data_IF_325228246683
#
_entry.id   IF_325228246683
#
_cell.length_a   1.000
_cell.length_b   1.000
_cell.length_c   1.000
_cell.angle_alpha   90.00
_cell.angle_beta   90.00
_cell.angle_gamma   90.00
#
_symmetry.space_group_name_H-M   'P 1'
#
loop_
_entity.id
_entity.type
_entity.pdbx_description
1 polymer ?
#
# COMPACT_ATOMS: atom_id res chain seq x y z
N UNK A 1 -3.65 10.55 13.44
CA UNK A 1 -3.56 11.20 12.02
C UNK A 1 -4.04 10.63 10.73
N UNK A 2 -4.18 10.64 9.79
CA UNK A 2 -4.76 10.09 8.50
C UNK A 2 -3.50 9.66 7.57
N UNK A 3 -3.26 8.59 7.46
CA UNK A 3 -1.88 7.85 6.71
C UNK A 3 -2.19 6.94 5.43
N UNK A 4 -2.08 7.81 4.04
CA UNK A 4 -2.88 6.90 2.95
C UNK A 4 -1.17 6.10 2.09
N UNK A 5 -1.10 5.60 2.61
CA UNK A 5 -0.31 4.51 1.47
C UNK A 5 -0.60 4.45 0.13
N UNK A 6 0.18 4.35 -0.65
CA UNK A 6 -0.35 4.28 -2.30
C UNK A 6 0.86 3.93 -3.13
N UNK A 7 0.38 3.00 -4.10
CA UNK A 7 1.09 2.83 -5.42
C UNK A 7 -0.27 2.77 -6.74
N UNK A 8 0.94 2.24 -7.71
CA UNK A 8 0.03 2.48 -9.23
C UNK A 8 -1.10 1.81 -9.05
N UNK A 9 -0.81 0.08 -8.12
CA UNK A 9 -2.37 -0.61 -8.36
C UNK A 9 -2.33 -1.06 -7.18
N UNK A 10 -2.44 -0.21 -6.10
CA UNK A 10 -3.16 -0.02 -4.55
C UNK A 10 -2.85 -1.46 -4.34
N UNK A 11 -2.45 -2.81 -4.77
CA UNK A 11 -2.71 -4.25 -4.58
C UNK A 11 -1.35 -4.90 -4.02
N UNK A 12 -0.38 -3.96 -3.93
CA UNK A 12 0.84 -4.83 -3.66
C UNK A 12 1.83 -4.15 -2.47
N UNK A 13 2.61 -3.14 -2.93
CA UNK A 13 3.29 -2.23 -1.96
C UNK A 13 2.45 -1.45 -0.97
N UNK A 14 1.51 -0.98 -1.27
CA UNK A 14 0.71 0.01 -0.44
C UNK A 14 -0.29 -0.96 0.42
N UNK A 15 -0.54 -1.84 0.20
CA UNK A 15 -1.05 -3.15 0.79
C UNK A 15 -0.23 -3.94 2.08
N UNK A 16 0.93 -4.18 1.29
CA UNK A 16 1.95 -4.54 2.89
C UNK A 16 2.66 -3.96 3.67
N UNK A 17 2.44 -2.40 3.11
CA UNK A 17 3.15 -1.48 3.97
C UNK A 17 1.66 -1.13 5.26
N UNK A 18 0.47 -0.90 4.45
CA UNK A 18 -0.35 -0.62 5.46
C UNK A 18 -0.49 -2.16 6.46
N UNK A 19 -0.11 -2.98 6.15
CA UNK A 19 -0.11 -4.30 6.74
C UNK A 19 0.62 -4.43 8.16
N UNK A 20 1.96 -3.65 7.64
CA UNK A 20 3.12 -4.10 8.57
C UNK A 20 2.80 -2.58 9.60
N UNK A 21 2.40 -1.28 9.08
CA UNK A 21 2.31 -0.35 9.79
C UNK A 21 1.27 -1.01 10.80
N UNK A 22 0.08 -1.65 10.59
CA UNK A 22 -1.05 -1.53 11.10
C UNK A 22 -0.77 -3.05 12.63
N UNK A 23 0.79 -3.49 12.51
CA UNK A 23 1.53 -4.63 12.98
C UNK A 23 0.84 -6.09 12.67
N UNK A 24 0.02 -6.30 11.25
CA UNK A 24 -0.79 -7.24 10.70
C UNK A 24 0.71 -8.25 10.09
N UNK A 25 1.62 -7.58 9.85
CA UNK A 25 2.64 -8.36 9.39
C UNK A 25 3.92 -7.98 9.86
N UNK A 26 4.86 -8.86 10.33
CA UNK A 26 6.03 -8.52 11.14
C UNK A 26 6.83 -7.72 10.57
N UNK A 27 7.30 -6.24 11.25
CA UNK A 27 8.63 -5.47 10.81
C UNK A 27 10.19 -5.99 10.99
N UNK A 28 10.22 -7.10 12.04
CA UNK A 28 11.55 -7.64 12.67
C UNK A 28 12.04 -8.93 11.89
N UNK A 29 11.21 -9.15 10.73
CA UNK A 29 11.70 -10.27 10.16
C UNK A 29 10.74 -10.57 8.70
N UNK A 30 11.20 -11.13 8.07
CA UNK A 30 10.58 -11.38 6.67
C UNK A 30 9.58 -12.54 6.58
N UNK A 31 8.53 -12.61 5.87
CA UNK A 31 7.50 -13.35 6.29
C UNK A 31 7.86 -13.95 5.20
N UNK A 32 7.03 -15.42 5.53
CA UNK A 32 6.69 -16.66 4.91
C UNK A 32 6.05 -15.91 3.43
N UNK A 33 6.01 -16.67 2.17
CA UNK A 33 4.94 -16.63 1.22
C UNK A 33 3.32 -17.22 1.73
N UNK A 34 3.41 -17.52 2.60
CA UNK A 34 1.73 -17.80 3.14
C UNK A 34 1.54 -16.58 4.02
N UNK A 35 2.11 -16.08 4.63
CA UNK A 35 1.90 -15.50 5.42
C UNK A 35 1.72 -14.15 4.18
N UNK A 36 2.48 -13.83 3.23
CA UNK A 36 2.08 -12.93 2.46
C UNK A 36 0.55 -12.93 1.36
N UNK A 37 0.55 -14.63 1.05
CA UNK A 37 -0.80 -15.00 0.73
C UNK A 37 -2.12 -14.65 1.23
N UNK A 38 -1.79 -15.19 2.56
CA UNK A 38 -2.89 -15.15 3.39
C UNK A 38 -3.35 -13.49 4.15
N UNK A 39 -2.96 -12.73 3.69
CA UNK A 39 -3.35 -10.52 3.59
C UNK A 39 -4.27 -10.86 2.61
N UNK A 40 -5.71 -10.57 3.52
CA UNK A 40 -7.24 -10.63 2.80
C UNK A 40 -6.83 -9.59 1.62
N UNK A 41 -6.41 -9.15 1.72
CA UNK A 41 -6.21 -7.60 0.50
C UNK A 41 -4.95 -7.79 0.01
N UNK A 42 -4.10 -8.59 -0.32
CA UNK A 42 -3.09 -8.81 -1.50
C UNK A 42 -3.54 -9.39 -2.65
N UNK A 43 -3.09 -8.43 -3.67
CA UNK A 43 -3.59 -8.79 -4.59
C UNK A 43 -4.83 -9.14 -5.27
N UNK A 44 -6.24 -8.55 -4.32
CA UNK A 44 -7.52 -8.52 -4.59
C UNK A 44 -7.68 -7.24 -5.30
N UNK A 45 -7.46 -5.98 -5.26
CA UNK A 45 -7.87 -5.00 -5.98
C UNK A 45 -7.82 -4.99 -7.72
N UNK A 46 -8.99 -4.50 -8.20
CA UNK A 46 -9.05 -4.53 -9.36
C UNK A 46 -9.45 -2.49 -10.19
N UNK A 47 -9.60 -2.70 -11.56
CA UNK A 47 -10.30 -1.37 -11.98
C UNK A 47 -10.68 -0.86 -11.43
N UNK A 48 -11.99 -1.19 -10.38
CA UNK A 48 -13.29 -0.19 -10.20
C UNK A 48 -12.92 -0.16 -8.68
N UNK A 49 -11.57 -0.22 -8.62
CA UNK A 49 -10.76 0.05 -6.64
C UNK A 49 -9.86 1.25 -7.09
N UNK A 50 -9.58 1.65 -8.61
CA UNK A 50 -8.65 2.78 -8.91
C UNK A 50 -9.52 3.79 -8.21
N UNK A 51 -8.19 4.75 -7.64
CA UNK A 51 -8.84 6.00 -6.83
C UNK A 51 -9.53 6.19 -5.64
N UNK A 52 -9.94 4.95 -5.41
CA UNK A 52 -10.55 4.81 -4.29
C UNK A 52 -9.73 4.78 -2.94
N UNK A 53 -9.98 5.55 -1.86
CA UNK A 53 -9.12 5.51 -0.59
C UNK A 53 -9.71 4.34 0.37
N UNK A 54 -9.45 3.22 0.78
CA UNK A 54 -10.02 2.15 0.81
C UNK A 54 -9.47 2.24 2.45
N UNK A 55 -10.06 2.11 4.05
CA UNK A 55 -9.74 2.22 4.87
C UNK A 55 -9.47 0.79 5.18
N UNK A 56 -8.24 0.19 6.22
CA UNK A 56 -7.43 -0.75 6.59
C UNK A 56 -7.37 -0.40 8.06
N UNK A 57 -7.57 0.03 8.95
CA UNK A 57 -7.49 -0.13 10.43
C UNK A 57 -7.01 1.15 10.89
N UNK A 58 -6.82 0.89 12.39
CA UNK A 58 -6.23 2.46 13.62
C UNK A 58 -5.09 1.45 13.63
N UNK A 59 -4.03 1.86 13.99
CA UNK A 59 -2.97 1.75 14.66
C UNK A 59 -2.77 2.25 16.24
N UNK A 60 -1.46 1.61 16.57
CA UNK A 60 -1.62 1.66 18.64
C UNK A 60 -1.29 2.87 18.48
N UNK A 61 -1.87 3.83 17.74
CA UNK A 61 -1.23 5.23 18.63
C UNK A 61 -2.38 5.94 18.01
N UNK A 62 -3.87 5.21 16.94
CA UNK A 62 -4.76 5.79 17.05
C UNK A 62 -4.81 6.02 15.78
N UNK A 63 -3.73 6.49 14.90
CA UNK A 63 -3.58 6.97 13.71
C UNK A 63 -4.34 5.81 12.49
N UNK A 64 -5.63 6.89 11.65
CA UNK A 64 -6.34 5.78 10.46
C UNK A 64 -5.18 5.42 9.70
N UNK A 65 -5.20 4.43 8.87
CA UNK A 65 -4.44 3.99 8.18
C UNK A 65 -5.00 3.69 6.74
N UNK A 66 -5.19 3.63 5.57
CA UNK A 66 -5.71 3.90 4.21
C UNK A 66 -4.58 3.35 3.45
N UNK A 67 -5.13 2.99 2.07
CA UNK A 67 -4.59 2.58 0.48
C UNK A 67 -5.37 2.85 -0.51
N UNK A 68 -5.32 3.66 -1.58
CA UNK A 68 -4.76 4.04 -2.64
C UNK A 68 -4.17 3.84 -3.81
N UNK A 69 -4.88 3.32 -4.46
CA UNK A 69 -4.27 2.78 -5.93
C UNK A 69 -4.53 4.28 -6.58
N UNK A 70 -3.34 4.81 -6.89
CA UNK A 70 -2.70 6.76 -7.64
C UNK A 70 -3.13 6.25 -9.25
N UNK A 71 -3.03 5.35 -9.55
CA UNK A 71 -2.14 4.72 -11.20
C UNK A 71 -1.17 5.32 -11.27
N UNK A 72 -0.97 5.91 -12.35
CA UNK A 72 0.46 6.48 -13.27
C UNK A 72 0.52 8.39 -12.83
N UNK A 73 -0.48 8.81 -12.45
CA UNK A 73 -1.07 10.45 -12.03
C UNK A 73 -0.79 10.70 -10.55
N UNK A 74 0.30 10.72 -9.74
CA UNK A 74 0.59 11.12 -8.73
C UNK A 74 0.50 12.65 -8.88
N UNK A 75 0.92 13.42 -9.66
CA UNK A 75 0.38 14.66 -9.51
C UNK A 75 -0.61 15.46 -9.88
N UNK A 76 -1.44 14.58 -10.34
CA UNK A 76 -2.65 15.25 -9.93
C UNK A 76 -4.02 14.45 -9.03
N UNK A 77 -3.98 13.19 -8.43
CA UNK A 77 -4.35 12.54 -7.95
C UNK A 77 -4.08 12.67 -6.20
N UNK A 78 -2.53 13.28 -5.82
CA UNK A 78 -2.49 13.50 -4.65
C UNK A 78 -3.06 15.22 -4.38
N UNK A 79 -2.76 15.95 -5.10
CA UNK A 79 -3.35 17.82 -4.96
C UNK A 79 -5.22 17.61 -5.09
N UNK A 80 -5.88 16.74 -5.52
CA UNK A 80 -7.02 16.86 -5.43
C UNK A 80 -7.34 16.15 -4.33
N UNK A 81 -7.21 15.18 -4.01
CA UNK A 81 -7.86 14.64 -2.66
C UNK A 81 -7.09 15.73 -1.42
N UNK A 82 -5.80 16.34 -1.15
CA UNK A 82 -5.59 17.48 -0.46
C UNK A 82 -7.05 18.32 -0.46
N UNK A 83 -6.74 19.31 -1.37
CA UNK A 83 -7.71 19.96 -1.58
C UNK A 83 -9.23 19.20 -1.45
N UNK A 84 -9.88 18.25 -1.57
CA UNK A 84 -11.07 17.77 -1.14
C UNK A 84 -10.83 17.94 0.16
N UNK A 85 -9.71 17.54 0.88
CA UNK A 85 -9.87 17.00 2.46
C UNK A 85 -9.87 18.46 3.27
N UNK A 86 -9.18 19.50 2.94
CA UNK A 86 -9.47 20.70 2.96
C UNK A 86 -10.88 21.61 3.07
N UNK A 87 -11.73 21.30 2.13
CA UNK A 87 -12.82 21.85 1.58
C UNK A 87 -13.95 20.73 2.71
N UNK A 88 -13.81 19.72 2.81
CA UNK A 88 -14.48 18.87 3.88
C UNK A 88 -13.79 19.69 5.31
N UNK A 89 -13.40 20.18 5.53
CA UNK A 89 -12.95 20.89 6.83
C UNK A 89 -12.22 20.42 7.46
N UNK A 90 -10.75 19.72 6.83
CA UNK A 90 -9.47 18.66 7.38
C UNK A 90 -8.57 19.68 7.28
N UNK A 91 -7.59 19.37 8.03
CA UNK A 91 -6.49 20.26 8.59
C UNK A 91 -5.19 19.12 7.18
N UNK A 92 -4.83 20.12 6.57
CA UNK A 92 -3.41 19.35 5.60
C UNK A 92 -2.40 18.67 6.57
N UNK A 93 -2.39 19.10 7.65
CA UNK A 93 -1.07 18.70 9.16
C UNK A 93 -1.41 16.92 9.37
N UNK A 94 -2.71 16.48 9.43
CA UNK A 94 -2.89 15.68 9.61
C UNK A 94 -3.41 14.53 8.41
N UNK A 95 -2.97 14.89 7.13
CA UNK A 95 -3.01 13.67 6.13
C UNK A 95 -1.70 13.68 5.53
N UNK A 96 -1.48 12.44 5.74
CA UNK A 96 0.12 11.86 5.07
C UNK A 96 -0.30 11.36 3.71
N UNK A 97 0.49 11.45 3.00
CA UNK A 97 0.87 10.58 1.64
C UNK A 97 1.94 9.83 1.74
N UNK A 98 1.88 8.14 2.06
CA UNK A 98 3.21 7.57 1.57
C UNK A 98 3.08 6.81 0.17
N UNK A 99 4.34 7.22 -0.93
CA UNK A 99 4.93 6.68 -1.97
C UNK A 99 5.71 5.54 -1.49
N UNK A 100 4.67 4.09 -2.01
CA UNK A 100 5.47 2.68 -1.31
C UNK A 100 6.13 2.21 -2.91
N UNK A 101 5.81 3.60 -3.80
CA UNK A 101 6.82 2.81 -5.14
C UNK A 101 8.28 2.30 -4.88
N UNK A 102 8.78 2.82 -4.20
CA UNK A 102 10.37 2.60 -3.68
C UNK A 102 10.51 1.39 -3.26
N UNK A 103 9.94 0.65 -3.15
CA UNK A 103 9.65 -0.83 -2.65
C UNK A 103 9.39 -1.38 -3.70
N UNK A 104 8.67 -1.18 -5.11
CA UNK A 104 8.50 -2.36 -5.99
C UNK A 104 9.04 -2.90 -6.87
N UNK A 105 9.95 -3.64 -7.21
CA UNK A 105 10.59 -4.55 -7.73
C UNK A 105 10.30 -5.18 -9.08
N UNK A 106 10.84 -5.65 -9.95
CA UNK A 106 10.51 -6.32 -11.25
C UNK A 106 9.53 -7.26 -11.15
N UNK A 107 10.13 -8.29 -10.33
CA UNK A 107 9.35 -9.34 -10.33
C UNK A 107 7.58 -8.88 -9.74
N UNK A 108 7.24 -8.08 -8.86
CA UNK A 108 6.25 -7.69 -8.34
C UNK A 108 5.75 -7.21 -9.73
N UNK A 109 6.37 -6.15 -10.35
CA UNK A 109 5.34 -5.28 -11.55
C UNK A 109 4.93 -6.31 -12.81
N UNK A 110 6.35 -7.77 -12.90
CA UNK A 110 5.61 -8.47 -13.90
C UNK A 110 4.60 -9.46 -13.23
N UNK A 111 4.52 -10.12 -12.06
CA UNK A 111 3.04 -10.76 -11.49
C UNK A 111 2.14 -10.01 -11.12
N UNK A 112 2.09 -8.40 -10.60
CA UNK A 112 0.77 -7.77 -10.27
C UNK A 112 0.30 -7.48 -11.75
N UNK A 113 1.24 -7.18 -12.60
CA UNK A 113 0.96 -7.42 -14.04
C UNK A 113 -0.46 -8.44 -14.80
N UNK A 114 0.49 -9.73 -14.82
CA UNK A 114 -0.11 -10.88 -15.08
C UNK A 114 -1.59 -11.29 -14.51
N UNK A 115 -1.61 -10.65 -12.79
CA UNK A 115 -2.26 -11.26 -12.17
C UNK A 115 -3.79 -10.53 -12.69
N UNK A 116 -2.94 -9.23 -12.33
CA UNK A 116 -4.15 -8.13 -12.03
C UNK A 116 -4.12 -7.05 -13.46
N UNK A 117 -3.88 -6.91 -14.60
CA UNK A 117 -4.23 -6.65 -15.84
C UNK A 117 -4.46 -7.96 -17.31
N UNK A 118 -3.84 -9.00 -16.43
CA UNK A 118 -4.34 -9.83 -17.94
C UNK A 118 -5.13 -11.10 -17.56
N UNK A 119 -5.57 -11.07 -16.00
CA UNK A 119 -6.51 -11.98 -15.25
C UNK A 119 -5.62 -13.51 -14.95
N UNK A 120 -4.63 -13.88 -14.96
CA UNK A 120 -3.76 -14.78 -14.97
C UNK A 120 -3.48 -14.82 -13.41
N UNK A 121 -4.46 -15.21 -12.55
CA UNK A 121 -4.20 -14.72 -10.84
C UNK A 121 -3.34 -16.05 -10.45
N UNK A 122 -3.61 -16.89 -11.05
CA UNK A 122 -3.11 -18.44 -10.33
C UNK A 122 -1.02 -18.21 -10.74
N UNK A 123 -0.78 -17.46 -11.97
CA UNK A 123 0.51 -17.28 -12.15
C UNK A 123 1.03 -15.99 -11.87
N UNK A 124 0.15 -15.27 -11.81
CA UNK A 124 0.44 -14.20 -11.39
C UNK A 124 0.84 -13.60 -9.84
N UNK A 125 -0.16 -13.94 -8.51
CA UNK A 125 -0.05 -14.06 -7.86
C UNK A 125 1.34 -14.66 -6.95
N UNK A 126 1.63 -15.81 -7.04
CA UNK A 126 2.81 -16.44 -6.39
C UNK A 126 4.44 -15.61 -6.93
N UNK A 127 4.18 -15.05 -8.25
CA UNK A 127 5.21 -14.37 -8.71
C UNK A 127 5.31 -12.75 -7.59
N UNK A 128 4.23 -11.76 -7.55
CA UNK A 128 4.15 -11.22 -6.78
C UNK A 128 4.12 -11.20 -5.22
N UNK A 129 4.14 -12.12 -4.95
CA UNK A 129 3.69 -12.41 -3.71
C UNK A 129 5.65 -12.67 -3.27
N UNK A 130 6.37 -13.49 -3.87
CA UNK A 130 7.82 -13.67 -4.13
C UNK A 130 8.62 -12.69 -4.28
N UNK A 131 8.29 -11.49 -5.22
CA UNK A 131 9.00 -10.41 -5.26
C UNK A 131 8.40 -9.52 -3.93
N UNK A 132 7.46 -9.31 -3.51
CA UNK A 132 6.89 -8.92 -2.09
C UNK A 132 7.84 -9.29 -1.26
N UNK A 133 8.33 -10.34 -1.15
CA UNK A 133 9.36 -10.93 -0.07
C UNK A 133 10.77 -10.42 -0.09
N UNK A 134 11.13 -10.11 -1.87
CA UNK A 134 12.63 -9.55 -1.51
C UNK A 134 12.45 -8.11 -1.35
N UNK A 135 10.86 -7.94 -1.78
CA UNK A 135 10.43 -6.44 -1.62
C UNK A 135 10.70 -5.75 0.33
N UNK A 136 10.62 -6.94 0.84
CA UNK A 136 9.89 -6.58 2.16
C UNK A 136 10.79 -5.71 3.09
N UNK A 137 12.14 -5.84 3.45
CA UNK A 137 12.56 -4.97 4.20
C UNK A 137 12.72 -3.42 3.48
N UNK A 138 12.62 -3.34 2.89
CA UNK A 138 12.33 -1.99 1.75
C UNK A 138 11.31 -1.25 2.25
N UNK A 139 10.28 -2.19 2.45
CA UNK A 139 8.73 -1.46 3.04
C UNK A 139 8.70 -1.69 4.28
N UNK A 140 9.04 -2.27 4.80
CA UNK A 140 9.57 -2.19 6.46
C UNK A 140 10.09 -0.73 6.44
N UNK A 141 11.50 -0.43 5.81
CA UNK A 141 11.86 1.11 5.92
C UNK A 141 10.96 2.02 5.44
N UNK A 142 10.54 2.05 4.69
CA UNK A 142 9.38 3.15 4.64
C UNK A 142 7.80 2.84 5.84
N UNK A 143 7.73 2.33 6.09
CA UNK A 143 6.72 1.95 7.13
C UNK A 143 7.66 3.37 8.81
N UNK A 144 8.90 2.28 8.69
CA UNK A 144 9.49 2.92 9.67
C UNK A 144 9.54 4.54 9.69
N UNK A 145 10.13 4.68 8.86
CA UNK A 145 10.19 6.17 8.24
C UNK A 145 9.10 6.83 8.35
N UNK A 146 7.99 6.46 7.75
CA UNK A 146 6.16 7.01 8.68
C UNK A 146 6.07 7.13 10.23
N UNK A 147 6.90 6.07 11.13
CA UNK A 147 5.96 6.18 12.25
C UNK A 147 6.99 7.27 12.50
N UNK A 148 8.22 7.30 12.33
CA UNK A 148 9.44 8.51 12.99
C UNK A 148 9.21 9.66 12.90
N UNK A 149 7.95 10.20 11.42
CA UNK A 149 7.42 11.43 11.15
C UNK A 149 6.29 11.89 12.05
N UNK A 150 5.73 10.71 12.13
CA UNK A 150 4.28 10.93 13.02
C UNK A 150 3.90 11.06 14.11
N UNK A 151 5.52 10.43 15.20
CA UNK A 151 5.67 9.81 16.39
C UNK A 151 5.88 11.47 17.00
#
# INVERSE_FOLDING_TARGET
>A
MYIIYHCVGGAHSSAIASAIHLGILPNNKKPSLKDILSLSYFDTLNKKDQGKIIFRGIDENGHKVFTLSRQFVPHLIIPAIKDAWELAGGNKNELLFVNTMNGVNFLMKIGGFSSRRLNLVTFGRPIVAYGTILAYNKLVKIVENTKKLIN
#
